data_IF_233162117981
#
_entry.id   IF_233162117981
#
_cell.length_a   1.000
_cell.length_b   1.000
_cell.length_c   1.000
_cell.angle_alpha   90.00
_cell.angle_beta   90.00
_cell.angle_gamma   90.00
#
_symmetry.space_group_name_H-M   'P 1'
#
loop_
_entity.id
_entity.type
_entity.pdbx_description
1 polymer ?
#
# COMPACT_ATOMS: atom_id res chain seq x y z
N UNK A 1 -4.62 15.16 -47.95
CA UNK A 1 -4.44 15.18 -46.63
C UNK A 1 -3.42 16.70 -46.55
N UNK A 2 -3.91 17.45 -45.46
CA UNK A 2 -3.37 18.82 -45.43
C UNK A 2 -2.05 18.24 -45.03
N UNK A 3 -0.96 19.21 -45.22
CA UNK A 3 0.80 18.69 -44.38
C UNK A 3 0.47 19.13 -43.11
N UNK A 4 1.32 18.26 -42.08
CA UNK A 4 1.42 19.13 -40.84
C UNK A 4 2.17 20.12 -41.05
N UNK A 5 3.24 20.58 -41.76
CA UNK A 5 3.77 21.76 -41.85
C UNK A 5 3.26 22.90 -42.70
N UNK A 6 3.03 23.63 -42.26
CA UNK A 6 2.43 25.12 -43.56
C UNK A 6 2.73 26.16 -43.26
N UNK A 7 3.78 26.25 -42.88
CA UNK A 7 4.94 27.59 -42.66
C UNK A 7 4.24 28.86 -41.82
N UNK A 8 3.22 28.61 -41.71
CA UNK A 8 1.94 29.97 -42.24
C UNK A 8 2.53 30.52 -40.59
N UNK A 9 3.23 29.75 -39.37
CA UNK A 9 3.32 30.05 -37.87
C UNK A 9 4.86 30.64 -38.26
N UNK A 10 5.74 30.69 -39.24
CA UNK A 10 7.29 30.90 -38.73
C UNK A 10 6.64 32.61 -38.46
N UNK A 11 6.39 33.41 -38.90
CA UNK A 11 6.55 34.73 -38.47
C UNK A 11 5.74 34.88 -36.97
N UNK A 12 5.60 33.87 -35.73
CA UNK A 12 5.46 33.97 -34.32
C UNK A 12 4.20 34.19 -34.26
N UNK A 13 3.39 33.93 -35.41
CA UNK A 13 1.83 33.71 -35.13
C UNK A 13 1.50 32.20 -35.59
N UNK A 14 -0.19 32.05 -34.72
CA UNK A 14 -0.88 30.69 -34.91
C UNK A 14 -2.33 31.38 -34.84
N UNK A 15 -2.92 30.34 -35.20
CA UNK A 15 -4.38 30.31 -35.53
C UNK A 15 -5.37 29.78 -34.31
N UNK A 16 -6.51 30.48 -33.88
CA UNK A 16 -7.04 30.18 -32.82
C UNK A 16 -8.47 28.96 -34.05
N UNK A 17 -8.98 28.42 -33.18
CA UNK A 17 -10.36 27.41 -33.86
C UNK A 17 -11.62 28.68 -33.65
N UNK A 18 -11.83 28.88 -35.01
CA UNK A 18 -12.19 30.03 -35.18
C UNK A 18 -11.98 31.21 -36.47
N UNK A 19 -11.00 31.02 -36.03
CA UNK A 19 -10.16 31.58 -37.76
C UNK A 19 -9.02 33.05 -37.28
N UNK A 20 -9.44 33.66 -35.62
CA UNK A 20 -8.79 34.87 -35.22
C UNK A 20 -7.01 34.66 -34.83
N UNK A 21 -6.28 35.44 -35.58
CA UNK A 21 -4.68 34.92 -35.52
C UNK A 21 -4.11 35.79 -34.21
N UNK A 22 -3.24 35.06 -33.72
CA UNK A 22 -2.81 35.86 -32.07
C UNK A 22 -1.14 35.34 -32.37
N UNK A 23 -0.40 35.87 -31.43
CA UNK A 23 1.12 35.57 -31.01
C UNK A 23 1.13 34.05 -30.09
N UNK A 24 2.14 33.67 -30.68
CA UNK A 24 2.54 31.99 -30.14
C UNK A 24 3.30 32.61 -28.78
N UNK A 25 3.51 34.19 -28.44
CA UNK A 25 3.94 34.15 -27.14
C UNK A 25 2.53 34.38 -26.26
N UNK A 26 1.24 34.47 -26.43
CA UNK A 26 0.28 34.59 -25.57
C UNK A 26 -0.29 33.94 -24.53
N UNK A 27 -0.55 34.55 -23.60
CA UNK A 27 -1.09 34.01 -22.41
C UNK A 27 -1.79 32.84 -22.86
N UNK A 28 -3.07 32.94 -23.82
CA UNK A 28 -3.95 31.86 -23.92
C UNK A 28 -3.13 30.48 -24.45
N UNK A 29 -2.07 31.16 -25.37
CA UNK A 29 -1.25 30.24 -26.06
C UNK A 29 -0.33 29.09 -25.37
N UNK A 30 0.32 29.86 -24.58
CA UNK A 30 0.92 29.18 -23.52
C UNK A 30 -0.04 28.42 -22.21
N UNK A 31 -1.08 28.63 -22.03
CA UNK A 31 -2.26 28.11 -21.35
C UNK A 31 -2.82 26.86 -21.84
N UNK A 32 -3.05 26.87 -23.21
CA UNK A 32 -3.98 25.70 -23.60
C UNK A 32 -2.69 24.55 -24.37
N UNK A 33 -1.03 25.41 -24.71
CA UNK A 33 0.20 24.39 -24.79
C UNK A 33 0.47 23.44 -23.45
N UNK A 34 0.32 23.95 -22.34
CA UNK A 34 0.80 23.52 -20.83
C UNK A 34 -0.43 22.60 -20.47
N UNK A 35 -1.63 22.66 -20.48
CA UNK A 35 -2.58 21.75 -20.72
C UNK A 35 -2.14 20.54 -21.80
N UNK A 36 -1.88 21.10 -22.96
CA UNK A 36 -1.43 19.60 -24.06
C UNK A 36 0.12 18.90 -23.53
N UNK A 37 0.98 19.24 -22.93
CA UNK A 37 1.87 18.78 -22.45
C UNK A 37 1.66 17.97 -21.03
N UNK A 38 0.76 18.53 -19.85
CA UNK A 38 0.08 17.85 -19.33
C UNK A 38 -0.81 16.81 -19.66
N UNK A 39 -1.38 16.84 -21.20
CA UNK A 39 -2.54 15.71 -21.52
C UNK A 39 -1.55 14.68 -22.20
N UNK A 40 -0.04 15.11 -22.39
CA UNK A 40 0.94 14.31 -23.36
C UNK A 40 1.65 13.25 -21.75
N UNK A 41 1.68 14.04 -20.56
CA UNK A 41 2.25 13.14 -19.53
C UNK A 41 1.71 12.73 -19.03
N UNK A 42 0.11 12.51 -18.81
CA UNK A 42 -0.83 11.66 -18.33
C UNK A 42 -1.14 10.50 -19.87
N UNK A 43 -1.06 10.55 -20.90
CA UNK A 43 -0.64 9.83 -21.95
C UNK A 43 0.60 8.76 -21.29
N UNK A 44 1.57 9.23 -21.17
CA UNK A 44 2.72 8.51 -20.53
C UNK A 44 2.53 7.36 -19.58
N UNK A 45 1.69 7.86 -18.44
CA UNK A 45 1.53 6.81 -17.21
C UNK A 45 0.63 5.98 -17.96
N UNK A 46 -0.17 6.78 -18.82
CA UNK A 46 -1.66 5.60 -19.19
C UNK A 46 -0.60 4.38 -20.17
N UNK A 47 0.25 5.22 -20.96
CA UNK A 47 0.98 3.61 -21.74
C UNK A 47 1.66 2.89 -21.19
N UNK A 48 2.18 3.48 -19.48
CA UNK A 48 3.07 2.48 -18.72
C UNK A 48 2.05 1.78 -17.66
N UNK A 49 0.63 1.95 -17.81
CA UNK A 49 -0.13 1.56 -17.00
C UNK A 49 -0.97 0.15 -17.44
N UNK A 50 -0.50 -1.14 -16.45
CA UNK A 50 -0.58 -1.98 -16.68
C UNK A 50 -2.29 -2.55 -16.08
N UNK A 51 -2.57 -2.06 -15.18
CA UNK A 51 -4.54 -1.77 -14.93
C UNK A 51 -5.00 -1.48 -15.85
N UNK A 52 -5.87 -2.13 -16.32
CA UNK A 52 -7.06 -1.31 -17.13
C UNK A 52 -7.76 -0.53 -16.98
N UNK A 53 -8.40 -0.98 -15.77
CA UNK A 53 -9.35 0.26 -14.85
C UNK A 53 -8.42 1.44 -14.85
N UNK A 54 -8.00 1.57 -14.77
CA UNK A 54 -6.55 2.94 -14.28
C UNK A 54 -6.29 3.62 -15.48
N UNK A 55 -6.05 2.08 -16.91
CA UNK A 55 -5.54 3.13 -18.12
C UNK A 55 -6.72 3.52 -18.29
N UNK A 56 -8.34 2.98 -18.70
CA UNK A 56 -9.36 3.45 -18.57
C UNK A 56 -9.15 4.82 -18.64
N UNK A 57 -9.55 5.35 -17.55
CA UNK A 57 -9.76 5.94 -16.18
C UNK A 57 -8.25 7.44 -17.10
N UNK A 58 -7.75 7.26 -17.13
CA UNK A 58 -6.30 7.96 -17.33
C UNK A 58 -7.43 8.41 -19.04
N UNK A 59 -7.48 7.26 -19.82
CA UNK A 59 -7.77 7.50 -21.04
C UNK A 59 -8.92 8.55 -21.43
N UNK A 60 -9.83 8.07 -20.42
CA UNK A 60 -11.16 9.42 -20.91
C UNK A 60 -10.25 10.91 -20.29
N UNK A 61 -9.47 10.68 -18.83
CA UNK A 61 -9.26 12.22 -18.49
C UNK A 61 -8.42 12.97 -20.04
N UNK A 62 -7.92 11.87 -20.65
CA UNK A 62 -6.98 12.38 -21.86
C UNK A 62 -7.89 13.51 -22.47
N UNK A 63 -9.24 12.59 -22.79
CA UNK A 63 -10.03 13.19 -24.13
C UNK A 63 -11.17 14.21 -23.42
N UNK A 64 -11.25 14.45 -22.31
CA UNK A 64 -11.67 15.52 -21.52
C UNK A 64 -10.74 16.67 -21.50
N UNK A 65 -9.32 16.30 -20.93
CA UNK A 65 -8.41 17.75 -21.54
C UNK A 65 -8.30 17.64 -22.57
N UNK A 66 -8.52 16.98 -23.72
CA UNK A 66 -8.52 17.49 -25.26
C UNK A 66 -9.52 18.23 -25.77
N UNK A 67 -10.91 18.21 -24.75
CA UNK A 67 -11.88 19.31 -25.26
C UNK A 67 -11.70 20.77 -24.21
N UNK A 68 -11.08 20.32 -23.26
CA UNK A 68 -10.72 21.60 -22.37
C UNK A 68 -9.46 22.52 -23.45
N UNK A 69 -8.50 21.62 -23.76
CA UNK A 69 -7.39 22.66 -24.54
C UNK A 69 -8.41 22.72 -25.95
N UNK A 70 -9.40 22.15 -26.49
CA UNK A 70 -10.08 22.92 -27.90
C UNK A 70 -10.93 24.22 -27.57
N UNK A 71 -11.50 24.18 -26.52
CA UNK A 71 -12.25 25.14 -26.00
C UNK A 71 -10.89 26.44 -25.59
N UNK A 72 -10.38 26.58 -24.78
CA UNK A 72 -9.16 27.59 -24.41
C UNK A 72 -8.41 27.91 -26.04
N UNK A 73 -8.12 26.76 -27.06
CA UNK A 73 -7.83 27.13 -28.32
C UNK A 73 -8.69 27.81 -29.40
N UNK A 74 -10.16 28.34 -28.86
CA UNK A 74 -11.05 28.78 -29.46
C UNK A 74 -11.62 30.38 -29.67
N UNK A 75 -11.15 31.10 -30.67
CA UNK A 75 -12.27 32.36 -30.04
C UNK A 75 -13.54 32.51 -30.02
N UNK A 76 -14.49 33.35 -30.18
CA UNK A 76 -15.60 34.11 -29.81
C UNK A 76 -16.58 32.78 -30.82
N UNK A 77 -16.34 32.72 -31.86
CA UNK A 77 -16.80 32.13 -33.19
C UNK A 77 -16.59 30.38 -33.00
N UNK A 78 -15.20 29.98 -32.86
CA UNK A 78 -15.17 28.85 -32.67
C UNK A 78 -15.75 27.91 -31.28
N UNK A 79 -16.07 28.54 -30.14
CA UNK A 79 -16.77 28.33 -29.06
C UNK A 79 -17.84 28.28 -29.28
N UNK A 80 -19.00 28.87 -30.28
CA UNK A 80 -20.24 28.66 -30.29
C UNK A 80 -20.26 27.13 -31.16
N UNK A 81 -19.52 26.74 -31.71
CA UNK A 81 -19.41 25.43 -32.63
C UNK A 81 -18.70 24.83 -31.91
N UNK A 82 -18.13 24.61 -30.50
CA UNK A 82 -17.98 23.77 -29.83
C UNK A 82 -19.42 23.19 -29.15
N UNK A 83 -19.37 21.72 -29.70
CA UNK A 83 -20.85 20.90 -29.09
C UNK A 83 -20.66 20.31 -27.48
N UNK A 84 -19.27 20.10 -27.13
CA UNK A 84 -18.86 19.46 -25.98
C UNK A 84 -17.52 20.54 -25.29
N UNK A 85 -17.95 20.95 -24.30
CA UNK A 85 -17.03 21.49 -23.16
C UNK A 85 -17.39 20.96 -21.71
N UNK A 86 -16.21 21.53 -21.31
CA UNK A 86 -16.23 21.09 -19.69
C UNK A 86 -17.49 21.46 -19.10
N UNK A 87 -18.37 20.77 -18.12
CA UNK A 87 -19.20 21.14 -17.50
C UNK A 87 -19.32 20.53 -15.79
N UNK A 88 -20.09 21.00 -14.99
CA UNK A 88 -20.19 20.09 -13.97
C UNK A 88 -20.17 18.91 -13.31
N UNK A 89 -20.71 18.14 -14.36
CA UNK A 89 -21.26 16.54 -14.24
C UNK A 89 -18.98 16.11 -13.81
N UNK A 90 -17.88 16.42 -15.28
CA UNK A 90 -17.08 16.29 -15.20
C UNK A 90 -16.44 16.92 -13.71
N UNK A 91 -16.15 17.59 -13.29
CA UNK A 91 -15.56 17.84 -11.82
C UNK A 91 -15.97 16.97 -11.01
N UNK A 92 -17.83 16.45 -10.67
CA UNK A 92 -18.48 15.65 -9.94
C UNK A 92 -17.62 14.24 -10.56
N UNK A 93 -17.57 14.04 -11.38
CA UNK A 93 -16.79 12.70 -11.67
C UNK A 93 -15.55 12.41 -11.41
N UNK A 94 -14.92 13.71 -11.22
CA UNK A 94 -13.12 13.16 -10.50
C UNK A 94 -13.40 13.15 -9.26
N UNK A 95 -14.13 14.00 -8.44
CA UNK A 95 -14.56 14.14 -7.10
C UNK A 95 -14.85 12.56 -6.74
N UNK A 96 -15.79 11.87 -7.30
CA UNK A 96 -16.32 10.11 -7.66
C UNK A 96 -14.77 9.46 -7.64
N UNK A 97 -13.70 9.79 -8.36
CA UNK A 97 -12.69 8.95 -8.50
C UNK A 97 -11.71 9.52 -7.20
N UNK A 98 -11.83 10.63 -7.17
CA UNK A 98 -11.06 10.84 -5.67
C UNK A 98 -11.41 9.96 -4.28
N UNK A 99 -12.51 10.38 -4.19
CA UNK A 99 -12.90 9.15 -3.18
C UNK A 99 -13.39 7.72 -2.99
N UNK A 100 -13.34 7.21 -4.63
CA UNK A 100 -13.12 5.73 -4.84
C UNK A 100 -11.21 5.46 -4.69
N UNK A 101 -10.26 6.16 -4.52
CA UNK A 101 -9.20 5.94 -4.22
C UNK A 101 -8.92 5.81 -3.30
N UNK A 102 -9.54 7.19 -2.62
CA UNK A 102 -9.46 7.37 -1.22
C UNK A 102 -10.07 6.20 -0.19
N UNK A 103 -11.28 5.27 -0.88
CA UNK A 103 -11.50 4.26 0.08
C UNK A 103 -11.08 3.37 -0.05
N UNK A 104 -9.87 2.80 -0.57
CA UNK A 104 -8.95 1.93 -0.89
C UNK A 104 -7.83 2.46 -0.19
N UNK A 105 -6.86 3.47 -0.27
CA UNK A 105 -6.23 3.91 0.07
C UNK A 105 -5.78 4.16 1.75
N UNK A 106 -7.02 5.15 1.76
CA UNK A 106 -7.00 5.53 3.16
C UNK A 106 -6.80 6.95 3.28
N UNK A 107 -7.49 7.49 4.30
CA UNK A 107 -7.24 8.90 4.71
C UNK A 107 -6.08 9.02 5.24
N UNK A 108 -5.00 10.49 4.02
CA UNK A 108 -3.98 10.89 4.16
C UNK A 108 -3.63 12.02 4.98
N UNK A 109 -2.55 12.00 6.04
CA UNK A 109 -2.41 12.43 7.42
C UNK A 109 -0.93 13.04 6.99
N UNK A 110 0.20 12.66 6.19
CA UNK A 110 1.18 13.37 6.17
C UNK A 110 1.50 13.87 4.83
N UNK A 111 2.59 14.13 4.19
CA UNK A 111 2.95 14.65 3.19
C UNK A 111 3.75 13.27 2.42
N UNK A 112 3.24 13.14 1.40
CA UNK A 112 4.12 11.91 0.44
C UNK A 112 5.21 11.93 -0.61
N UNK A 113 6.15 11.62 -0.55
CA UNK A 113 6.92 11.82 -1.19
C UNK A 113 7.32 11.22 -2.59
N UNK A 114 6.90 12.08 -3.61
CA UNK A 114 6.47 11.74 -5.09
C UNK A 114 7.55 10.32 -5.88
N UNK A 115 7.02 9.29 -6.43
CA UNK A 115 7.35 8.87 -7.42
C UNK A 115 8.13 7.21 -6.30
N UNK A 116 7.05 6.27 -5.50
CA UNK A 116 7.57 5.36 -5.08
C UNK A 116 7.97 4.10 -5.73
N UNK A 117 7.28 4.48 -7.77
CA UNK A 117 7.68 3.97 -8.22
C UNK A 117 7.71 4.31 -9.88
N UNK A 118 7.74 3.78 -10.41
CA UNK A 118 8.00 4.50 -12.45
C UNK A 118 6.59 5.44 -12.61
N UNK A 119 5.47 4.49 -12.53
CA UNK A 119 3.51 5.11 -12.82
C UNK A 119 3.63 6.28 -11.57
N UNK A 120 3.47 5.67 -10.22
CA UNK A 120 3.57 6.86 -9.58
C UNK A 120 4.45 8.42 -9.94
N UNK A 121 5.44 7.82 -10.15
CA UNK A 121 6.47 9.20 -10.15
C UNK A 121 5.74 10.10 -12.03
N UNK A 122 5.41 9.30 -12.74
CA UNK A 122 4.43 9.88 -13.88
C UNK A 122 3.11 10.81 -13.45
N UNK A 123 2.45 10.04 -12.88
CA UNK A 123 1.11 10.51 -12.37
C UNK A 123 1.53 11.68 -11.33
N UNK A 124 2.76 11.94 -10.51
CA UNK A 124 3.33 12.90 -9.61
C UNK A 124 3.75 13.92 -10.46
N UNK A 125 4.47 13.68 -11.98
CA UNK A 125 4.43 14.58 -12.24
C UNK A 125 3.46 15.44 -13.46
N UNK A 126 2.51 14.39 -13.88
CA UNK A 126 1.37 14.54 -14.41
C UNK A 126 0.51 15.99 -13.57
N UNK A 127 0.20 15.66 -12.03
CA UNK A 127 0.10 16.30 -10.73
C UNK A 127 0.52 17.93 -11.32
N UNK A 128 2.12 17.87 -11.27
CA UNK A 128 2.69 19.33 -11.18
C UNK A 128 2.42 20.05 -12.31
N UNK A 129 2.35 19.47 -13.76
CA UNK A 129 2.03 20.13 -14.83
C UNK A 129 0.78 20.22 -14.90
N UNK A 130 -0.67 20.05 -14.32
CA UNK A 130 -1.87 20.67 -14.53
C UNK A 130 -1.59 21.48 -13.38
N UNK A 131 -1.07 21.50 -12.38
CA UNK A 131 -0.79 22.36 -11.57
C UNK A 131 -0.87 23.83 -11.95
N UNK A 132 -0.06 23.45 -12.87
CA UNK A 132 1.37 24.97 -13.79
C UNK A 132 0.75 25.22 -14.97
N UNK A 133 -0.41 23.89 -15.70
CA UNK A 133 -1.54 24.53 -16.40
C UNK A 133 -2.65 25.67 -15.83
N UNK A 134 -3.49 25.24 -14.89
CA UNK A 134 -4.35 25.89 -13.93
C UNK A 134 -3.63 27.38 -13.85
N UNK A 135 -2.13 27.72 -13.16
CA UNK A 135 -1.76 28.80 -13.23
C UNK A 135 -1.45 29.80 -14.74
N UNK A 136 -1.28 29.28 -15.47
CA UNK A 136 -1.40 29.77 -16.45
C UNK A 136 -2.45 29.95 -17.10
N UNK A 137 -3.63 29.32 -17.18
CA UNK A 137 -4.58 29.82 -17.19
C UNK A 137 -5.40 30.84 -16.85
N UNK A 138 -5.26 30.80 -15.33
CA UNK A 138 -5.29 32.02 -14.58
C UNK A 138 -5.17 33.50 -14.91
N UNK A 139 -3.49 33.02 -15.43
CA UNK A 139 -2.82 34.25 -16.14
C UNK A 139 -3.76 34.91 -17.45
N UNK A 140 -3.74 34.42 -17.82
CA UNK A 140 -4.79 34.31 -19.58
C UNK A 140 -6.09 34.83 -18.94
N UNK A 141 -6.46 34.60 -17.73
CA UNK A 141 -7.69 35.01 -17.66
C UNK A 141 -8.06 37.19 -17.52
N UNK A 142 -6.53 37.39 -17.36
CA UNK A 142 -6.28 38.97 -17.51
C UNK A 142 -6.56 39.34 -18.45
N UNK A 143 -6.23 38.85 -19.56
CA UNK A 143 -6.52 38.91 -21.24
C UNK A 143 -7.67 38.77 -21.94
N UNK A 144 -8.10 37.62 -21.50
CA UNK A 144 -9.09 36.72 -22.45
C UNK A 144 -10.31 36.51 -21.38
N UNK A 145 -11.22 36.46 -21.97
CA UNK A 145 -12.60 35.44 -21.07
C UNK A 145 -12.53 34.55 -21.07
N UNK A 146 -12.41 33.84 -19.65
CA UNK A 146 -11.91 32.10 -20.03
C UNK A 146 -13.90 31.61 -19.09
N UNK A 147 -13.72 30.40 -19.09
CA UNK A 147 -15.26 29.73 -18.17
C UNK A 147 -14.70 29.48 -17.10
N UNK A 148 -15.35 29.77 -15.76
CA UNK A 148 -14.50 29.43 -14.37
C UNK A 148 -14.47 27.39 -14.40
N UNK A 149 -15.46 27.28 -14.93
CA UNK A 149 -15.22 25.29 -14.90
C UNK A 149 -13.93 25.06 -15.45
N UNK A 150 -13.46 25.52 -16.26
CA UNK A 150 -11.91 25.06 -16.73
C UNK A 150 -10.73 25.05 -15.45
N UNK A 151 -11.25 26.35 -14.81
CA UNK A 151 -10.12 26.52 -13.02
C UNK A 151 -10.70 25.27 -12.50
N UNK A 152 -11.86 25.02 -12.38
CA UNK A 152 -12.44 24.31 -11.30
C UNK A 152 -12.21 22.90 -11.64
N UNK A 153 -11.95 22.31 -12.71
CA UNK A 153 -11.81 20.65 -13.66
C UNK A 153 -9.78 21.16 -13.56
N UNK A 154 -9.52 21.78 -13.81
CA UNK A 154 -7.97 21.50 -13.66
C UNK A 154 -7.49 21.73 -11.79
N UNK A 155 -8.32 22.77 -11.48
CA UNK A 155 -7.64 22.41 -10.22
C UNK A 155 -8.27 21.07 -9.59
N UNK A 156 -9.49 20.59 -9.49
CA UNK A 156 -9.52 18.51 -9.15
C UNK A 156 -8.74 17.84 -10.11
N UNK A 157 -8.50 18.11 -11.23
CA UNK A 157 -7.60 17.23 -12.00
C UNK A 157 -6.32 16.81 -11.01
N UNK A 158 -5.91 17.89 -10.21
CA UNK A 158 -4.36 17.90 -9.93
C UNK A 158 -4.56 17.01 -8.38
N UNK A 159 -6.02 16.30 -7.76
CA UNK A 159 -6.04 15.92 -6.73
C UNK A 159 -6.83 14.76 -7.26
N UNK A 160 -7.26 14.60 -8.14
CA UNK A 160 -8.12 12.91 -8.80
C UNK A 160 -6.41 12.75 -9.69
N UNK A 161 -5.15 12.70 -9.93
CA UNK A 161 -3.98 12.50 -10.61
C UNK A 161 -3.20 12.33 -8.97
N UNK A 162 -3.49 13.02 -8.18
CA UNK A 162 -2.66 12.30 -6.97
C UNK A 162 -3.30 11.02 -5.92
N UNK A 163 -4.48 10.99 -5.63
CA UNK A 163 -5.35 9.95 -5.38
C UNK A 163 -5.39 8.92 -6.65
N UNK A 164 -5.07 8.98 -7.88
CA UNK A 164 -4.65 7.99 -8.90
C UNK A 164 -3.14 7.43 -8.54
N UNK A 165 -2.26 8.46 -8.08
CA UNK A 165 -0.60 8.21 -8.04
C UNK A 165 -0.64 7.11 -6.50
N UNK A 166 -1.81 7.07 -5.93
CA UNK A 166 -1.25 6.48 -4.44
C UNK A 166 -2.18 5.31 -4.72
N UNK A 167 -3.24 5.16 -5.39
CA UNK A 167 -3.87 4.06 -5.84
C UNK A 167 -2.26 3.16 -7.00
N UNK A 168 -1.96 3.26 -7.44
CA UNK A 168 -1.00 2.68 -8.55
C UNK A 168 0.32 2.57 -7.43
N UNK A 169 0.48 2.99 -6.22
CA UNK A 169 1.49 2.49 -5.36
C UNK A 169 0.92 1.63 -4.74
N UNK A 170 -0.06 1.63 -4.03
CA UNK A 170 -1.33 0.71 -3.49
C UNK A 170 -1.07 -1.44 -4.23
N UNK A 171 -1.53 -0.82 -5.39
CA UNK A 171 -1.49 -2.70 -6.38
C UNK A 171 -0.08 -2.44 -6.70
N UNK A 172 0.84 -1.37 -6.55
CA UNK A 172 2.43 -1.74 -6.68
C UNK A 172 2.86 -2.75 -5.57
N UNK A 173 2.68 -2.27 -4.29
CA UNK A 173 2.79 -2.84 -3.29
C UNK A 173 2.33 -4.17 -2.86
N UNK A 174 0.90 -4.05 -3.26
CA UNK A 174 0.11 -5.50 -3.37
C UNK A 174 0.70 -6.48 -4.32
N UNK A 175 0.88 -6.33 -5.63
CA UNK A 175 1.86 -7.27 -6.28
C UNK A 175 2.82 -7.60 -6.07
N UNK A 176 3.94 -6.75 -5.43
CA UNK A 176 5.04 -7.47 -4.96
C UNK A 176 5.19 -8.19 -3.36
N UNK A 177 3.97 -8.10 -2.76
CA UNK A 177 3.77 -8.53 -1.63
C UNK A 177 3.28 -10.30 -2.51
N UNK A 178 2.81 -9.79 -3.17
CA UNK A 178 2.06 -11.54 -3.62
C UNK A 178 3.19 -12.26 -4.16
N UNK A 179 3.87 -11.72 -5.23
CA UNK A 179 5.20 -12.43 -5.61
C UNK A 179 5.92 -12.67 -4.69
N UNK A 180 6.44 -12.18 -3.64
CA UNK A 180 7.18 -12.36 -2.74
C UNK A 180 7.09 -13.55 -2.01
N UNK A 181 5.63 -13.49 -1.53
CA UNK A 181 4.86 -14.79 -1.04
C UNK A 181 5.21 -15.80 -1.85
N UNK A 182 4.83 -16.13 -3.20
CA UNK A 182 4.95 -16.95 -4.01
C UNK A 182 6.45 -17.64 -4.56
N UNK A 183 7.06 -16.57 -3.99
CA UNK A 183 8.74 -17.06 -4.45
C UNK A 183 9.15 -18.10 -2.90
N UNK A 184 9.01 -17.31 -1.71
CA UNK A 184 9.01 -17.59 -0.89
C UNK A 184 8.43 -19.14 -0.28
N UNK A 185 6.99 -19.11 -0.88
CA UNK A 185 6.62 -20.52 -0.53
C UNK A 185 6.86 -21.14 -1.60
N UNK A 186 7.48 -20.82 -3.07
CA UNK A 186 8.27 -21.72 -4.13
C UNK A 186 9.57 -22.51 -3.42
N UNK A 187 10.45 -21.19 -2.69
CA UNK A 187 11.67 -22.23 -1.75
C UNK A 187 10.96 -22.75 -0.63
N UNK A 188 9.91 -22.69 -0.40
CA UNK A 188 9.49 -23.65 1.28
C UNK A 188 9.07 -25.00 0.55
N UNK A 189 8.67 -25.27 -0.16
CA UNK A 189 7.73 -26.31 -1.27
C UNK A 189 8.30 -26.57 -2.74
N UNK A 190 9.97 -25.94 -3.12
CA UNK A 190 10.78 -26.72 -3.64
C UNK A 190 10.25 -27.27 -5.27
N UNK A 191 9.55 -26.16 -5.48
CA UNK A 191 9.26 -26.61 -7.06
C UNK A 191 7.99 -27.60 -7.35
N UNK A 192 7.35 -27.72 -8.69
CA UNK A 192 6.03 -27.91 -8.82
C UNK A 192 5.95 -29.55 -8.90
N UNK A 193 7.05 -30.04 -8.60
CA UNK A 193 6.66 -31.72 -8.09
C UNK A 193 6.54 -31.93 -6.67
N UNK A 194 7.00 -30.59 -6.28
CA UNK A 194 6.93 -30.74 -4.49
C UNK A 194 5.63 -30.40 -3.80
N UNK A 195 4.80 -30.14 -4.86
CA UNK A 195 3.41 -30.16 -3.89
C UNK A 195 2.76 -31.32 -3.49
N UNK A 196 3.62 -32.40 -3.67
CA UNK A 196 3.39 -33.89 -3.16
C UNK A 196 4.09 -33.87 -1.65
N UNK A 197 4.45 -32.98 -1.45
CA UNK A 197 5.37 -33.26 0.10
C UNK A 197 4.97 -32.43 1.39
N UNK A 198 3.81 -31.63 0.95
CA UNK A 198 2.99 -31.42 1.64
C UNK A 198 1.79 -32.18 1.87
N UNK A 199 1.78 -33.25 1.07
CA UNK A 199 0.63 -33.97 1.52
C UNK A 199 0.96 -35.19 2.11
N UNK A 200 2.31 -34.99 3.11
CA UNK A 200 3.16 -36.21 3.55
C UNK A 200 4.73 -36.60 3.70
N UNK A 201 4.98 -35.38 4.76
CA UNK A 201 6.18 -35.85 5.49
C UNK A 201 5.47 -36.48 6.43
N UNK A 202 5.40 -37.53 6.26
CA UNK A 202 5.51 -38.94 7.17
C UNK A 202 6.98 -39.25 7.78
N UNK A 203 7.24 -38.15 9.03
CA UNK A 203 8.84 -38.77 9.51
C UNK A 203 8.28 -39.86 10.25
N UNK A 204 8.84 -41.19 10.55
CA UNK A 204 8.78 -42.35 10.97
C UNK A 204 8.33 -41.89 12.41
N UNK A 205 7.13 -42.54 13.15
CA UNK A 205 6.98 -42.75 14.30
C UNK A 205 8.59 -43.10 15.02
N UNK A 206 8.73 -42.75 15.84
CA UNK A 206 10.19 -43.44 16.40
C UNK A 206 10.59 -42.01 17.40
N UNK A 207 10.16 -42.05 18.52
CA UNK A 207 11.09 -41.91 20.12
C UNK A 207 10.40 -40.45 20.68
N UNK A 208 9.12 -40.63 21.12
CA UNK A 208 9.51 -40.39 22.59
C UNK A 208 10.00 -38.47 23.06
N UNK A 209 10.44 -37.54 22.02
CA UNK A 209 10.84 -35.94 22.75
C UNK A 209 9.97 -34.88 21.84
N UNK A 210 9.60 -34.87 22.42
CA UNK A 210 8.63 -33.12 21.25
C UNK A 210 9.45 -32.17 21.02
N UNK A 211 9.52 -31.74 19.81
CA UNK A 211 10.29 -30.36 19.57
C UNK A 211 10.59 -29.62 20.14
N UNK A 212 11.19 -28.36 20.24
CA UNK A 212 11.60 -27.28 20.57
C UNK A 212 10.06 -26.13 20.92
N UNK A 213 9.10 -26.40 20.51
CA UNK A 213 8.21 -25.62 20.20
C UNK A 213 6.81 -26.89 20.25
N UNK A 214 6.75 -27.79 20.48
CA UNK A 214 5.63 -28.86 20.68
C UNK A 214 5.16 -28.92 22.13
N UNK A 215 3.49 -29.73 21.84
CA UNK A 215 3.08 -29.59 23.11
C UNK A 215 2.14 -30.58 23.01
N UNK A 216 1.75 -31.22 23.83
CA UNK A 216 0.74 -32.61 23.73
C UNK A 216 -1.14 -31.89 24.07
N UNK A 217 -0.33 -30.87 24.03
CA UNK A 217 -2.30 -29.92 23.73
C UNK A 217 -2.10 -28.32 23.71
N UNK A 218 -2.87 -28.15 23.24
CA UNK A 218 -3.31 -26.79 23.16
C UNK A 218 -4.34 -26.42 23.21
N UNK A 219 -4.79 -25.68 24.36
CA UNK A 219 -6.33 -25.12 24.80
C UNK A 219 -5.86 -23.61 25.81
N UNK A 220 -7.14 -23.37 26.51
CA UNK A 220 -7.18 -22.16 27.11
C UNK A 220 -6.65 -22.98 28.37
N UNK A 221 -6.41 -23.97 28.90
CA UNK A 221 -5.79 -24.91 29.83
C UNK A 221 -4.42 -24.25 30.20
N UNK A 222 -4.14 -24.87 28.93
CA UNK A 222 -2.48 -24.78 28.79
C UNK A 222 -2.21 -23.38 28.79
N UNK A 223 -3.23 -22.70 27.94
CA UNK A 223 -2.65 -20.84 27.46
C UNK A 223 -2.66 -20.08 29.28
N UNK A 224 -3.23 -20.45 30.15
CA UNK A 224 -3.31 -19.97 31.20
C UNK A 224 -1.81 -20.19 32.33
N UNK A 225 -2.04 -21.79 31.64
CA UNK A 225 -0.50 -21.97 32.70
C UNK A 225 0.46 -21.47 32.05
N UNK A 226 0.83 -21.18 30.77
CA UNK A 226 1.89 -20.60 30.68
C UNK A 226 1.85 -18.96 30.45
N UNK A 227 0.78 -18.65 30.93
CA UNK A 227 0.30 -17.10 31.36
C UNK A 227 1.02 -16.90 32.94
N UNK A 228 0.41 -17.42 33.24
CA UNK A 228 1.32 -17.75 34.78
C UNK A 228 2.49 -17.90 35.06
N UNK A 229 3.55 -19.15 34.28
CA UNK A 229 4.47 -19.05 33.86
C UNK A 229 5.51 -17.74 33.97
N UNK A 230 4.69 -17.10 32.18
CA UNK A 230 5.55 -15.74 31.83
C UNK A 230 5.36 -15.01 33.04
N UNK A 231 4.43 -14.80 33.58
CA UNK A 231 3.72 -13.77 35.08
C UNK A 231 5.01 -13.65 35.93
N UNK A 232 5.02 -15.16 36.36
CA UNK A 232 6.65 -15.53 37.26
C UNK A 232 7.94 -14.84 37.02
N UNK A 233 7.98 -15.34 35.53
CA UNK A 233 9.40 -14.93 34.75
C UNK A 233 9.37 -12.99 34.49
N UNK A 234 8.56 -12.74 34.68
CA UNK A 234 8.29 -11.46 33.75
C UNK A 234 8.66 -10.83 35.33
N UNK A 235 8.59 -11.32 36.68
CA UNK A 235 8.50 -10.53 37.78
C UNK A 235 9.67 -10.53 38.31
N UNK A 236 10.57 -12.06 38.16
CA UNK A 236 11.82 -11.92 38.84
C UNK A 236 12.21 -11.66 37.97
N UNK A 237 12.56 -10.94 36.66
CA UNK A 237 13.28 -10.07 36.04
C UNK A 237 13.10 -8.69 35.98
N UNK A 238 11.96 -8.43 36.82
CA UNK A 238 11.65 -7.02 36.79
C UNK A 238 10.46 -6.43 35.71
N UNK A 239 10.75 -6.89 34.78
CA UNK A 239 9.99 -6.57 33.61
C UNK A 239 8.46 -7.05 33.44
N UNK A 240 7.47 -5.72 33.54
CA UNK A 240 6.17 -6.35 33.74
C UNK A 240 5.40 -6.21 32.45
N UNK A 241 4.85 -7.13 32.39
CA UNK A 241 4.65 -8.07 30.57
C UNK A 241 3.14 -8.64 30.20
N UNK A 242 2.97 -8.49 28.88
CA UNK A 242 2.07 -8.92 28.72
C UNK A 242 2.00 -10.47 27.60
N UNK A 243 1.08 -11.12 28.21
CA UNK A 243 1.25 -12.60 27.58
C UNK A 243 0.00 -12.39 26.55
N UNK A 244 0.19 -12.82 25.39
CA UNK A 244 -1.27 -13.48 24.44
C UNK A 244 -1.18 -14.93 24.12
N UNK A 245 -1.59 -15.20 23.31
CA UNK A 245 -2.52 -16.86 22.68
C UNK A 245 -2.99 -16.68 21.66
N UNK A 246 -2.55 -17.65 20.54
CA UNK A 246 -3.75 -17.29 19.37
C UNK A 246 -4.23 -18.85 19.15
N UNK A 247 -5.26 -18.77 18.49
CA UNK A 247 -5.32 -20.36 17.37
C UNK A 247 -4.52 -20.73 16.48
N UNK A 248 -5.19 -21.57 15.51
CA UNK A 248 -4.19 -21.77 14.22
C UNK A 248 -4.68 -20.60 13.36
N UNK A 249 -6.14 -20.59 13.21
CA UNK A 249 -6.47 -19.37 12.37
C UNK A 249 -5.53 -18.02 12.97
N UNK A 250 -4.98 -17.39 13.76
CA UNK A 250 -4.54 -16.31 14.70
C UNK A 250 -5.77 -15.64 15.13
N UNK A 251 -6.56 -16.21 15.92
CA UNK A 251 -7.73 -15.67 16.63
C UNK A 251 -6.89 -15.77 18.28
N UNK A 252 -7.56 -14.52 18.86
CA UNK A 252 -7.11 -14.43 20.09
C UNK A 252 -7.71 -15.77 21.18
N UNK A 253 -6.99 -16.32 21.84
CA UNK A 253 -7.59 -16.93 22.42
C UNK A 253 -7.37 -16.33 24.37
N UNK A 254 -5.99 -15.77 24.92
CA UNK A 254 -6.15 -15.72 25.98
C UNK A 254 -5.16 -14.13 25.94
N UNK A 255 -5.68 -13.00 26.78
CA UNK A 255 -4.72 -12.04 26.88
C UNK A 255 -4.54 -11.85 28.30
N UNK A 256 -3.09 -12.15 28.79
CA UNK A 256 -3.03 -11.43 30.11
C UNK A 256 -2.19 -10.45 29.98
N UNK A 257 -2.72 -9.77 30.83
CA UNK A 257 -1.20 -7.63 31.26
C UNK A 257 -1.49 -8.04 32.80
N UNK A 258 0.06 -8.07 33.10
CA UNK A 258 0.52 -7.55 34.14
C UNK A 258 0.07 -6.04 35.04
N UNK A 259 0.23 -5.62 35.70
CA UNK A 259 -0.59 -4.28 36.11
C UNK A 259 0.88 -3.23 36.15
N UNK A 260 0.89 -2.57 35.56
CA UNK A 260 2.45 -1.48 35.13
C UNK A 260 3.31 -2.10 34.08
N UNK A 261 2.67 -2.67 32.97
CA UNK A 261 2.64 -2.83 31.43
C UNK A 261 2.94 -2.00 30.72
N UNK A 262 3.49 -1.45 29.47
CA UNK A 262 3.76 -0.23 29.34
C UNK A 262 1.78 -0.76 27.79
N UNK A 263 1.12 0.53 27.61
CA UNK A 263 -0.07 0.26 26.75
C UNK A 263 0.04 -0.22 25.60
N UNK A 264 1.55 -0.07 24.99
CA UNK A 264 1.76 -0.62 23.49
C UNK A 264 2.39 -2.21 23.66
N UNK A 265 2.41 -2.52 24.71
CA UNK A 265 2.54 -4.24 24.94
C UNK A 265 1.23 -4.97 24.62
N UNK A 266 0.10 -4.58 24.99
CA UNK A 266 -0.83 -5.34 24.21
C UNK A 266 -0.94 -5.91 23.28
N UNK A 267 -0.61 -4.28 22.18
CA UNK A 267 -0.84 -5.11 20.39
C UNK A 267 0.42 -5.88 20.68
N UNK A 268 1.31 -5.25 20.49
CA UNK A 268 2.70 -6.16 20.24
C UNK A 268 2.54 -7.21 21.31
N UNK A 269 2.42 -7.81 21.90
CA UNK A 269 2.51 -8.93 22.55
C UNK A 269 1.34 -10.35 21.54
N UNK A 270 0.07 -9.67 21.12
CA UNK A 270 -0.66 -10.31 20.41
C UNK A 270 -0.28 -9.69 18.80
N UNK A 271 0.17 -9.36 18.36
CA UNK A 271 0.58 -9.38 17.35
C UNK A 271 1.89 -10.35 16.73
N UNK A 272 3.04 -10.33 18.37
CA UNK A 272 4.01 -11.66 18.27
C UNK A 272 3.09 -12.84 18.18
N UNK A 273 1.98 -12.90 18.41
CA UNK A 273 1.66 -14.30 18.86
C UNK A 273 0.96 -14.98 17.39
N UNK A 274 0.30 -13.88 16.80
CA UNK A 274 -0.28 -14.16 15.13
C UNK A 274 0.98 -13.84 14.63
N UNK A 275 1.99 -13.24 14.24
CA UNK A 275 3.03 -13.83 13.68
C UNK A 275 3.85 -14.81 13.45
N UNK A 276 4.14 -15.66 14.89
CA UNK A 276 4.27 -16.53 15.51
C UNK A 276 3.44 -17.62 14.19
N UNK A 277 2.07 -18.14 14.82
CA UNK A 277 1.45 -18.65 14.30
C UNK A 277 1.31 -18.55 12.54
N UNK A 278 0.78 -17.27 11.94
CA UNK A 278 0.69 -17.11 10.53
C UNK A 278 2.18 -17.75 9.94
N UNK A 279 3.62 -18.08 10.61
CA UNK A 279 4.80 -17.51 9.36
C UNK A 279 4.99 -19.23 10.34
N UNK A 280 4.64 -20.14 11.14
CA UNK A 280 5.13 -21.09 11.66
C UNK A 280 6.01 -21.23 12.11
N UNK A 281 6.52 -20.19 12.51
CA UNK A 281 8.18 -19.74 12.95
C UNK A 281 8.77 -18.79 14.37
N UNK A 282 9.47 -18.86 14.85
CA UNK A 282 9.74 -17.32 16.02
C UNK A 282 9.43 -16.04 14.88
N UNK A 283 9.44 -15.10 15.79
CA UNK A 283 9.27 -13.25 15.54
C UNK A 283 11.16 -12.94 15.07
N UNK A 284 11.40 -14.00 15.96
CA UNK A 284 13.03 -13.15 15.93
C UNK A 284 13.26 -13.64 14.60
N UNK A 285 13.57 -14.99 14.27
CA UNK A 285 13.63 -15.41 12.77
C UNK A 285 13.52 -14.37 11.39
N UNK A 286 12.39 -14.07 11.59
CA UNK A 286 11.74 -12.84 10.65
C UNK A 286 12.96 -11.68 10.75
N UNK A 287 13.89 -11.27 11.32
CA UNK A 287 14.22 -10.39 11.95
C UNK A 287 15.25 -9.93 10.17
N UNK A 288 16.03 -11.15 10.07
CA UNK A 288 17.11 -11.02 8.97
C UNK A 288 16.23 -11.17 7.56
N UNK A 289 15.08 -11.43 7.58
CA UNK A 289 14.20 -11.75 6.61
C UNK A 289 13.66 -10.15 5.95
N UNK A 290 12.94 -9.04 7.32
CA UNK A 290 12.97 -8.09 6.59
C UNK A 290 13.36 -7.06 6.48
N UNK A 291 14.97 -7.43 6.37
CA UNK A 291 15.83 -6.03 6.72
C UNK A 291 16.10 -5.81 5.28
N UNK A 292 16.95 -4.24 5.36
CA UNK A 292 16.85 -3.75 4.14
C UNK A 292 18.47 -4.40 2.88
N UNK A 293 17.81 -5.83 2.35
CA UNK A 293 18.65 -6.25 1.97
C UNK A 293 18.15 -7.86 1.75
N UNK A 294 17.14 -7.70 2.85
CA UNK A 294 16.78 -9.41 3.08
C UNK A 294 15.97 -10.16 1.96
N UNK A 295 15.38 -11.22 2.10
CA UNK A 295 14.55 -11.77 1.31
C UNK A 295 12.86 -11.20 1.23
N UNK A 296 11.78 -10.61 2.16
CA UNK A 296 11.29 -9.69 2.44
C UNK A 296 10.91 -8.34 3.03
N UNK A 297 11.76 -7.53 2.37
CA UNK A 297 11.85 -6.20 2.81
C UNK A 297 11.06 -5.35 3.05
N UNK A 298 10.01 -5.09 4.40
CA UNK A 298 8.82 -4.06 4.24
C UNK A 298 7.84 -5.25 5.01
N UNK A 299 7.93 -6.55 5.14
CA UNK A 299 6.91 -7.45 5.85
C UNK A 299 6.24 -6.98 6.78
N UNK A 300 7.43 -5.82 7.56
CA UNK A 300 6.36 -5.56 8.92
C UNK A 300 5.00 -4.42 8.97
N UNK A 301 5.06 -4.19 7.47
CA UNK A 301 4.30 -3.37 6.86
C UNK A 301 2.63 -4.16 6.72
N UNK A 302 2.52 -5.32 6.43
CA UNK A 302 1.84 -6.07 5.69
C UNK A 302 0.50 -6.65 7.26
N UNK A 303 -0.45 -7.00 6.41
CA UNK A 303 -1.93 -6.89 7.83
C UNK A 303 -2.34 -5.57 8.41
N UNK A 304 -2.28 -4.65 7.97
CA UNK A 304 -2.29 -3.40 8.92
C UNK A 304 -1.10 -3.26 9.37
N UNK A 305 0.19 -3.60 9.73
CA UNK A 305 1.21 -3.46 10.58
C UNK A 305 0.90 -4.66 11.61
N UNK A 306 0.38 -5.61 11.18
CA UNK A 306 0.57 -6.70 12.50
C UNK A 306 1.40 -7.49 12.31
N UNK A 307 2.49 -7.83 11.37
CA UNK A 307 3.48 -8.26 11.32
C UNK A 307 4.66 -8.21 11.84
N UNK A 308 5.19 -8.44 13.49
CA UNK A 308 5.97 -8.32 14.30
C UNK A 308 7.83 -9.03 13.85
N UNK A 309 8.41 -8.28 13.29
CA UNK A 309 9.90 -8.64 13.02
C UNK A 309 11.30 -8.54 14.24
N UNK A 310 10.70 -9.09 15.26
CA UNK A 310 11.96 -8.91 16.24
C UNK A 310 10.94 -9.72 17.53
N UNK A 311 12.19 -10.44 18.76
CA UNK A 311 12.13 -11.71 19.41
C UNK A 311 10.88 -11.37 20.22
N UNK A 312 10.59 -12.40 20.97
CA UNK A 312 9.20 -12.60 21.61
C UNK A 312 7.68 -13.33 21.05
N UNK A 313 8.06 -14.07 20.17
CA UNK A 313 6.44 -14.67 19.74
C UNK A 313 7.20 -16.24 19.24
N UNK A 314 6.33 -17.39 19.97
CA UNK A 314 6.82 -18.39 19.62
C UNK A 314 5.41 -19.29 18.85
N UNK A 315 5.72 -20.12 17.51
CA UNK A 315 4.86 -20.98 16.99
C UNK A 315 4.77 -21.93 18.06
N UNK A 316 3.07 -22.86 18.04
CA UNK A 316 3.22 -23.84 18.99
C UNK A 316 2.60 -24.85 18.05
N UNK A 317 3.03 -26.22 18.30
CA UNK A 317 2.88 -27.03 17.46
C UNK A 317 1.83 -28.73 18.42
N UNK A 318 1.09 -29.28 18.35
CA UNK A 318 0.80 -30.71 18.88
C UNK A 318 0.64 -31.53 17.75
N UNK A 319 1.10 -32.76 18.12
CA UNK A 319 1.20 -34.15 17.31
C UNK A 319 1.93 -33.27 15.46
N UNK A 320 2.79 -32.71 15.54
CA UNK A 320 3.38 -31.86 14.45
C UNK A 320 2.55 -31.01 13.46
N UNK A 321 1.18 -30.54 13.97
CA UNK A 321 0.62 -29.84 13.43
C UNK A 321 0.72 -28.22 14.15
N UNK A 322 0.46 -27.24 13.11
CA UNK A 322 0.39 -25.75 13.90
C UNK A 322 -0.73 -25.98 14.79
N UNK A 323 -0.43 -25.76 16.06
CA UNK A 323 -2.09 -25.44 17.10
C UNK A 323 -2.20 -23.56 17.35
N UNK A 324 -1.30 -23.30 16.95
CA UNK A 324 -1.57 -21.63 17.23
C UNK A 324 -0.11 -21.10 17.68
N UNK A 325 0.04 -19.95 18.42
CA UNK A 325 1.05 -19.39 18.39
C UNK A 325 0.94 -17.95 20.11
N UNK A 326 2.30 -18.36 20.36
CA UNK A 326 2.06 -17.68 21.98
C UNK A 326 3.08 -16.42 21.51
N UNK A 327 3.02 -15.29 22.58
CA UNK A 327 3.99 -14.01 22.05
C UNK A 327 3.93 -13.02 24.11
N UNK A 328 5.14 -12.75 24.42
CA UNK A 328 5.07 -11.64 25.41
C UNK A 328 5.76 -10.54 25.05
N UNK A 329 5.36 -9.22 25.85
CA UNK A 329 6.00 -7.58 25.39
C UNK A 329 5.69 -7.49 26.89
N UNK A 330 7.19 -6.82 26.87
CA UNK A 330 7.34 -5.42 27.92
C UNK A 330 8.33 -5.08 28.38
N UNK A 331 9.17 -5.72 27.98
CA UNK A 331 11.03 -5.65 27.60
C UNK A 331 11.73 -5.62 26.46
N UNK A 332 12.89 -5.31 26.78
CA UNK A 332 13.95 -5.81 25.25
C UNK A 332 13.19 -7.18 24.17
N UNK A 333 13.71 -6.82 23.32
CA UNK A 333 13.50 -8.75 22.61
C UNK A 333 13.72 -9.73 23.74
N UNK A 334 14.75 -9.97 23.72
CA UNK A 334 15.68 -10.77 24.75
C UNK A 334 15.05 -11.08 25.88
N UNK A 335 14.36 -10.24 26.61
CA UNK A 335 13.56 -10.29 27.92
C UNK A 335 12.33 -11.01 27.48
N UNK A 336 11.96 -10.49 26.36
CA UNK A 336 10.68 -11.11 25.94
C UNK A 336 10.62 -12.30 25.54
N UNK A 337 11.40 -12.85 24.81
CA UNK A 337 12.37 -14.57 24.40
C UNK A 337 12.64 -15.10 25.77
N UNK A 338 13.17 -14.24 26.59
CA UNK A 338 13.17 -15.34 27.85
C UNK A 338 12.07 -15.43 28.41
N UNK A 339 10.89 -14.62 28.64
CA UNK A 339 9.72 -15.30 29.43
C UNK A 339 9.11 -16.13 28.71
N UNK A 340 8.94 -16.05 27.14
CA UNK A 340 7.95 -16.63 26.46
C UNK A 340 8.70 -17.90 26.41
N UNK A 341 9.96 -18.29 26.40
CA UNK A 341 10.86 -19.35 26.55
C UNK A 341 10.21 -20.35 27.40
N UNK A 342 10.75 -19.57 28.96
CA UNK A 342 10.22 -19.86 30.33
C UNK A 342 8.47 -20.48 30.11
N UNK A 343 8.19 -19.83 30.03
CA UNK A 343 6.00 -20.22 29.50
C UNK A 343 6.19 -21.84 28.92
N UNK A 344 6.63 -21.56 27.73
CA UNK A 344 6.76 -22.45 26.97
C UNK A 344 7.38 -24.16 27.67
N UNK A 345 8.62 -24.12 28.31
CA UNK A 345 9.26 -24.71 28.88
C UNK A 345 8.23 -25.55 30.03
N UNK A 346 7.75 -24.67 30.67
CA UNK A 346 6.75 -24.73 32.06
C UNK A 346 5.14 -25.81 31.14
N UNK A 347 4.83 -25.40 30.33
CA UNK A 347 3.97 -26.05 29.67
C UNK A 347 4.13 -27.45 29.13
N UNK A 348 5.90 -27.50 28.73
CA UNK A 348 6.19 -28.94 28.58
C UNK A 348 6.41 -29.98 29.56
N UNK A 349 6.77 -29.21 30.28
CA UNK A 349 7.21 -29.92 32.41
C UNK A 349 6.03 -30.41 32.64
N UNK A 350 5.16 -29.68 32.58
CA UNK A 350 3.32 -30.26 33.42
C UNK A 350 2.96 -30.80 32.83
N UNK A 351 3.16 -31.37 31.45
CA UNK A 351 2.68 -32.57 30.48
C UNK A 351 3.60 -34.05 30.68
N UNK A 352 4.65 -33.86 31.45
CA UNK A 352 5.42 -34.87 31.89
C UNK A 352 5.24 -35.84 33.33
N UNK A 353 4.63 -34.78 34.14
CA UNK A 353 4.23 -35.15 35.74
C UNK A 353 3.05 -35.79 36.00
#
# INVERSE_FOLDING_TARGET
MPNIYTRSGDKGMTGLFGGTRVAKQSPLVEAYGTVDEANSTIGEAKAAMTDPAIRATLHHIQQRMFTLAAELASDAAGREILDNKIGADDVTELERLIDECLAVTGPQRNFVVPGRDPISGILHRARTVVRRAERRVLIATESDSIRPEIITYLNRLSDALFALARLAEHHHDMDRVEQVVLETVARALGTPEGAAVLAGSTTPAGSGTLGPHDLPRYDLATLKLMAEAAEQKATEIGVPCVFAGVDAGGNLMLLERMAGSLLVSIEAAQNKAFTAAAFGQPTAELKDLSGPGGPIPGIQNFNDGRVVVFGGGFPVFVDGELAGGIGASGGTPDQDESIITHALATAQKESRS
#
